data_IF_453830482852
#
_entry.id   IF_453830482852
#
_cell.length_a   1.000
_cell.length_b   1.000
_cell.length_c   1.000
_cell.angle_alpha   90.00
_cell.angle_beta   90.00
_cell.angle_gamma   90.00
#
_symmetry.space_group_name_H-M   'P 1'
#
loop_
_entity.id
_entity.type
_entity.pdbx_description
1 polymer ?
#
# COMPACT_ATOMS: atom_id res chain seq x y z
N UNK A 1 -41.04 -42.39 40.45
CA UNK A 1 -40.27 -41.59 41.21
C UNK A 1 -39.10 -40.49 41.04
N UNK A 2 -39.20 -39.41 41.48
CA UNK A 2 -39.28 -38.02 41.02
C UNK A 2 -38.21 -37.45 40.50
N UNK A 3 -38.42 -36.03 40.17
CA UNK A 3 -38.40 -34.83 40.28
C UNK A 3 -38.40 -33.98 39.07
N UNK A 4 -39.31 -32.82 38.67
CA UNK A 4 -39.25 -31.83 37.38
C UNK A 4 -38.37 -30.71 39.06
N UNK A 5 -37.33 -29.89 38.05
CA UNK A 5 -36.74 -29.06 38.09
C UNK A 5 -36.60 -27.83 37.00
N UNK A 6 -37.68 -27.24 36.87
CA UNK A 6 -37.83 -26.17 35.78
C UNK A 6 -36.73 -25.03 36.15
N UNK A 7 -35.78 -24.18 35.80
CA UNK A 7 -35.34 -23.13 36.18
C UNK A 7 -34.98 -22.28 34.80
N UNK A 8 -35.95 -20.93 34.81
CA UNK A 8 -35.35 -20.26 33.88
C UNK A 8 -34.40 -19.39 34.05
N UNK A 9 -33.98 -18.69 32.55
CA UNK A 9 -33.35 -16.92 32.78
C UNK A 9 -31.85 -17.58 33.16
N UNK A 10 -30.86 -16.84 33.05
CA UNK A 10 -31.27 -14.85 32.04
C UNK A 10 -30.11 -15.21 30.53
N UNK A 11 -30.27 -14.73 29.91
CA UNK A 11 -29.59 -13.82 28.52
C UNK A 11 -28.15 -13.26 29.44
N UNK A 12 -26.91 -13.67 28.98
CA UNK A 12 -25.38 -12.52 29.00
C UNK A 12 -25.24 -13.06 27.47
N UNK A 13 -25.39 -11.44 26.50
CA UNK A 13 -24.84 -11.25 25.45
C UNK A 13 -23.27 -10.56 26.11
N UNK A 14 -22.27 -11.86 26.24
CA UNK A 14 -21.16 -11.02 26.45
C UNK A 14 -20.52 -11.31 24.86
N UNK A 15 -20.11 -10.56 24.41
CA UNK A 15 -19.25 -10.32 22.93
C UNK A 15 -18.15 -11.27 23.36
N UNK A 16 -17.84 -11.84 22.89
CA UNK A 16 -16.34 -12.60 22.59
C UNK A 16 -16.22 -11.46 21.98
N UNK A 17 -15.17 -10.74 22.33
CA UNK A 17 -13.99 -10.18 21.78
C UNK A 17 -12.57 -11.14 21.20
N UNK A 18 -13.40 -11.92 20.07
CA UNK A 18 -12.41 -12.38 19.34
C UNK A 18 -11.66 -11.42 19.13
N UNK A 19 -10.28 -11.42 19.87
CA UNK A 19 -9.19 -10.78 19.36
C UNK A 19 -8.89 -11.29 18.33
N UNK A 20 -9.29 -11.00 17.02
CA UNK A 20 -8.82 -11.01 15.93
C UNK A 20 -6.99 -10.79 16.28
N UNK A 21 -6.75 -12.13 15.86
CA UNK A 21 -5.06 -12.23 16.26
C UNK A 21 -4.59 -11.35 15.33
N UNK A 22 -3.82 -10.24 15.25
CA UNK A 22 -3.40 -9.87 13.80
C UNK A 22 -3.06 -10.91 12.97
N UNK A 23 -3.73 -10.19 11.71
CA UNK A 23 -4.30 -10.40 10.17
C UNK A 23 -2.81 -11.10 9.88
N UNK A 24 -2.33 -12.27 10.00
CA UNK A 24 -0.98 -12.61 9.56
C UNK A 24 -0.67 -11.81 7.97
N UNK A 25 0.13 -10.80 8.35
CA UNK A 25 0.73 -10.13 7.28
C UNK A 25 1.03 -10.69 5.98
N UNK A 26 0.06 -10.43 5.23
CA UNK A 26 -0.28 -11.00 4.01
C UNK A 26 1.45 -10.86 3.12
N UNK A 27 2.56 -11.16 3.19
CA UNK A 27 3.76 -10.88 2.87
C UNK A 27 3.88 -9.35 1.57
N UNK A 28 3.55 -8.30 2.05
CA UNK A 28 3.40 -7.09 1.17
C UNK A 28 4.19 -7.37 -0.15
N UNK A 29 3.46 -7.52 -1.46
CA UNK A 29 4.17 -8.54 -2.55
C UNK A 29 4.98 -7.26 -3.10
N UNK A 30 6.19 -7.35 -2.94
CA UNK A 30 7.34 -6.50 -3.19
C UNK A 30 7.41 -6.76 -4.69
N UNK A 31 7.13 -5.69 -5.57
CA UNK A 31 7.20 -5.46 -6.88
C UNK A 31 8.07 -4.99 -7.55
N UNK A 32 9.29 -5.02 -8.19
CA UNK A 32 10.46 -4.68 -9.10
C UNK A 32 9.82 -4.46 -9.86
N UNK A 33 10.54 -2.83 -9.85
CA UNK A 33 10.29 -1.89 -11.09
C UNK A 33 11.32 -1.65 -11.74
N UNK A 34 11.65 -1.76 -13.11
CA UNK A 34 13.30 -0.81 -13.52
C UNK A 34 13.17 0.39 -13.19
N UNK A 35 11.98 1.29 -13.50
CA UNK A 35 11.95 2.69 -13.23
C UNK A 35 10.65 3.35 -12.53
N UNK A 36 11.10 4.55 -12.33
CA UNK A 36 9.24 5.30 -11.75
C UNK A 36 9.99 7.01 -11.96
N UNK A 37 8.57 7.29 -11.91
CA UNK A 37 8.32 9.52 -11.98
C UNK A 37 8.07 9.80 -10.79
N UNK A 38 8.74 10.57 -10.05
CA UNK A 38 7.55 11.23 -9.34
C UNK A 38 7.79 12.59 -9.13
N UNK A 39 6.49 13.43 -9.62
CA UNK A 39 6.28 14.66 -10.29
C UNK A 39 5.90 15.61 -9.29
N UNK A 40 6.94 16.32 -8.69
CA UNK A 40 7.04 17.82 -7.90
C UNK A 40 6.59 19.05 -8.84
N UNK A 41 5.07 19.62 -7.71
CA UNK A 41 4.80 20.81 -8.22
C UNK A 41 5.07 21.47 -7.01
N UNK A 42 4.36 23.07 -7.21
CA UNK A 42 4.50 24.17 -6.07
C UNK A 42 3.98 23.31 -4.78
N UNK A 43 2.66 23.15 -5.19
CA UNK A 43 1.16 22.23 -4.41
C UNK A 43 1.34 21.04 -4.43
N UNK A 44 2.59 19.79 -4.11
CA UNK A 44 3.00 18.52 -4.27
C UNK A 44 4.00 18.91 -3.25
N UNK A 45 4.04 18.21 -2.22
CA UNK A 45 4.98 18.42 -1.04
C UNK A 45 6.20 17.23 -1.43
N UNK A 46 6.99 16.92 -1.20
CA UNK A 46 8.56 16.53 -1.54
C UNK A 46 8.53 15.34 -0.52
N UNK A 47 9.11 13.80 -0.42
CA UNK A 47 9.03 12.95 -1.92
C UNK A 47 7.78 13.87 -2.32
N UNK A 48 7.00 13.57 -3.46
CA UNK A 48 5.42 13.41 -3.77
C UNK A 48 4.86 12.27 -3.54
N UNK A 49 3.34 12.06 -2.85
CA UNK A 49 2.77 11.27 -2.50
C UNK A 49 2.46 10.13 -3.70
N UNK A 50 2.53 10.22 -4.78
CA UNK A 50 2.35 9.66 -6.29
C UNK A 50 3.85 8.93 -6.76
N UNK A 51 3.62 8.25 -7.41
CA UNK A 51 4.88 7.98 -8.47
C UNK A 51 4.13 7.16 -9.87
N UNK A 52 4.66 7.68 -10.73
CA UNK A 52 3.84 6.76 -11.89
C UNK A 52 5.15 6.10 -12.33
N UNK A 53 5.03 4.51 -12.48
CA UNK A 53 5.69 3.19 -12.72
C UNK A 53 5.59 3.04 -13.82
N UNK A 54 4.31 3.13 -14.84
CA UNK A 54 4.13 2.86 -16.30
C UNK A 54 4.05 1.51 -16.26
N UNK A 55 4.74 0.93 -17.19
CA UNK A 55 4.73 -0.42 -17.63
C UNK A 55 6.59 -1.15 -17.28
N UNK A 56 7.08 -0.43 -16.12
CA UNK A 56 8.25 -0.81 -15.53
C UNK A 56 7.94 -1.56 -14.55
N UNK A 57 7.35 -2.29 -13.86
CA UNK A 57 6.79 -2.92 -12.80
C UNK A 57 6.10 -4.51 -13.78
N UNK A 58 7.82 -4.93 -14.54
CA UNK A 58 6.72 -6.42 -14.54
C UNK A 58 6.33 -7.71 -13.82
N UNK A 59 5.40 -7.87 -14.01
CA UNK A 59 4.19 -8.90 -13.10
C UNK A 59 3.99 -8.58 -11.89
N UNK A 60 3.70 -7.05 -12.26
CA UNK A 60 2.69 -6.58 -10.98
C UNK A 60 1.46 -7.37 -11.02
N UNK A 61 1.18 -7.78 -9.60
CA UNK A 61 -0.20 -8.23 -9.49
C UNK A 61 -0.56 -7.99 -8.11
N UNK A 62 -2.18 -7.34 -8.31
CA UNK A 62 -2.67 -7.32 -7.24
C UNK A 62 -3.13 -7.88 -6.18
N UNK A 63 -2.23 -7.64 -5.38
CA UNK A 63 -2.34 -8.48 -3.78
C UNK A 63 -2.81 -8.00 -2.52
N UNK A 64 -3.94 -6.54 -2.83
CA UNK A 64 -4.20 -6.12 -1.52
C UNK A 64 -3.00 -4.82 -1.35
N UNK A 65 -3.48 -4.09 -0.73
CA UNK A 65 -2.70 -3.08 0.15
C UNK A 65 -2.04 -3.58 1.28
N UNK A 66 -0.77 -3.18 1.90
CA UNK A 66 0.02 -2.11 1.18
C UNK A 66 0.67 -2.88 0.26
N UNK A 67 1.10 -1.36 -0.87
CA UNK A 67 1.69 -1.97 -2.31
C UNK A 67 3.58 -1.47 -2.12
N UNK A 68 4.06 -2.46 -2.45
CA UNK A 68 5.25 -2.51 -1.82
C UNK A 68 6.31 -2.69 -3.05
N UNK A 69 6.84 -1.16 -3.70
CA UNK A 69 7.29 -1.21 -4.96
C UNK A 69 9.07 -0.80 -4.69
N UNK A 70 10.06 -2.03 -5.28
CA UNK A 70 11.39 -1.70 -5.34
C UNK A 70 11.73 -1.02 -7.13
N UNK A 71 11.87 0.06 -6.60
CA UNK A 71 12.27 1.21 -8.08
C UNK A 71 14.12 1.41 -7.86
N UNK A 72 14.41 0.37 -9.52
CA UNK A 72 15.85 0.58 -9.68
C UNK A 72 16.26 2.03 -9.90
N UNK A 73 15.56 2.44 -10.55
CA UNK A 73 16.21 4.24 -11.14
C UNK A 73 14.50 4.96 -10.97
N UNK A 74 14.38 6.08 -9.98
CA UNK A 74 13.47 6.95 -9.33
C UNK A 74 13.92 8.38 -9.75
N UNK A 75 13.22 8.44 -11.20
CA UNK A 75 13.42 10.05 -11.25
C UNK A 75 12.54 11.52 -10.64
N UNK A 76 13.14 12.08 -9.99
CA UNK A 76 12.25 13.25 -8.96
C UNK A 76 12.52 14.15 -10.90
N UNK A 77 11.17 14.62 -11.13
CA UNK A 77 11.22 15.84 -11.75
C UNK A 77 10.73 17.11 -11.16
N UNK A 78 11.36 18.04 -10.91
CA UNK A 78 10.65 19.26 -10.21
C UNK A 78 9.79 20.13 -11.41
N UNK A 79 8.88 20.78 -11.59
CA UNK A 79 8.16 21.22 -12.91
C UNK A 79 8.69 22.97 -12.38
N UNK A 80 8.96 23.67 -11.75
CA UNK A 80 8.85 24.69 -11.28
C UNK A 80 10.94 25.28 -11.58
N UNK A 81 11.69 24.72 -10.94
CA UNK A 81 12.90 24.54 -12.11
C UNK A 81 13.83 23.59 -12.13
N UNK A 82 14.57 23.31 -13.07
CA UNK A 82 14.75 22.09 -14.54
C UNK A 82 16.01 21.68 -13.45
N UNK A 83 15.79 21.08 -12.39
CA UNK A 83 16.19 20.06 -11.57
C UNK A 83 15.60 18.84 -12.06
N UNK A 84 16.24 17.71 -12.11
CA UNK A 84 16.15 16.21 -12.07
C UNK A 84 17.20 15.73 -11.09
N UNK A 85 16.61 14.78 -10.25
CA UNK A 85 17.22 14.30 -9.20
C UNK A 85 17.28 12.82 -9.51
N UNK A 86 17.85 11.84 -9.60
CA UNK A 86 17.89 10.54 -9.74
C UNK A 86 18.27 9.56 -8.09
N UNK A 87 17.35 8.90 -7.78
CA UNK A 87 18.03 8.16 -6.93
C UNK A 87 17.60 6.27 -7.52
N UNK A 88 18.44 5.84 -6.72
CA UNK A 88 18.49 4.41 -7.51
C UNK A 88 18.08 3.45 -6.21
N UNK A 89 17.55 2.37 -6.21
CA UNK A 89 17.00 1.28 -5.33
C UNK A 89 16.21 1.89 -4.66
N UNK A 90 15.18 2.55 -5.00
CA UNK A 90 14.35 2.98 -4.06
C UNK A 90 12.54 2.18 -4.06
N UNK A 91 12.48 1.68 -2.15
CA UNK A 91 11.55 1.32 -1.92
C UNK A 91 9.89 2.35 -1.92
N UNK A 92 9.47 2.45 -2.68
CA UNK A 92 7.83 3.12 -2.37
C UNK A 92 7.28 2.36 -2.00
N UNK A 93 6.18 2.62 -0.67
CA UNK A 93 5.05 1.92 0.19
C UNK A 93 4.14 3.22 0.03
N UNK A 94 3.33 1.94 -0.89
CA UNK A 94 1.45 2.90 -1.13
C UNK A 94 0.38 2.77 -0.54
N UNK A 95 -0.39 3.25 -0.83
CA UNK A 95 -1.75 2.91 0.18
C UNK A 95 -2.72 2.33 -1.53
N UNK A 96 -2.56 3.22 -2.32
CA UNK A 96 -3.31 3.10 -3.26
C UNK A 96 -2.47 3.01 -4.88
N UNK A 97 -3.10 2.28 -6.10
CA UNK A 97 -2.86 2.27 -7.40
C UNK A 97 -3.95 2.47 -8.06
N UNK A 98 -3.32 3.00 -9.51
CA UNK A 98 -4.55 3.06 -10.75
C UNK A 98 -3.88 2.29 -11.78
N UNK A 99 -4.59 1.50 -12.65
CA UNK A 99 -3.78 0.45 -13.36
C UNK A 99 -4.75 0.91 -14.91
N UNK A 100 -3.87 1.41 -15.90
CA UNK A 100 -4.56 1.55 -17.37
C UNK A 100 -4.22 0.55 -18.09
N UNK A 101 -3.68 -0.19 -17.95
CA UNK A 101 -3.05 -1.50 -18.89
C UNK A 101 -1.40 -1.21 -19.39
N UNK A 102 -1.31 0.24 -19.42
CA UNK A 102 -0.36 0.05 -19.78
C UNK A 102 0.26 1.24 -18.53
N UNK A 103 -0.02 2.34 -17.75
CA UNK A 103 0.28 2.81 -16.57
C UNK A 103 -0.26 2.50 -15.43
N UNK A 104 0.61 2.46 -14.82
CA UNK A 104 0.31 1.99 -13.25
C UNK A 104 0.92 3.46 -12.44
N UNK A 105 -0.10 3.95 -11.47
CA UNK A 105 0.07 4.76 -10.61
C UNK A 105 -0.05 4.46 -9.55
N UNK A 106 0.99 4.83 -8.84
CA UNK A 106 0.55 4.12 -7.31
C UNK A 106 0.62 5.90 -6.17
N UNK A 107 -0.26 6.15 -5.58
CA UNK A 107 -0.68 7.02 -4.59
C UNK A 107 -0.23 6.65 -3.26
N UNK A 108 -0.30 7.72 -2.43
CA UNK A 108 0.13 7.48 -1.05
C UNK A 108 1.06 6.79 -0.32
N UNK A 109 2.02 7.42 -1.24
CA UNK A 109 3.61 6.61 -0.99
C UNK A 109 4.43 7.17 -0.10
N UNK A 110 5.00 6.45 0.72
CA UNK A 110 5.98 6.57 1.33
C UNK A 110 7.17 6.25 0.44
N UNK A 111 8.49 6.76 0.93
CA UNK A 111 9.70 6.38 0.14
C UNK A 111 11.02 6.19 1.53
N UNK A 112 11.58 4.92 0.46
CA UNK A 112 13.06 4.63 1.18
C UNK A 112 14.04 4.45 0.20
N UNK A 113 15.06 5.93 0.29
CA UNK A 113 16.13 6.01 -0.30
C UNK A 113 17.54 5.26 -0.03
#
# INVERSE_FOLDING_TARGET
MPIRKLCATLAVLTGASALVAPALAQAATTTACASGVLIRTSSIPYPSPTVNLGTSCAGFADAGAPYVFTIARLNAVYHQFPMNAVYTNVTATCSAYSYSGTSLVATGCTYVF
#
